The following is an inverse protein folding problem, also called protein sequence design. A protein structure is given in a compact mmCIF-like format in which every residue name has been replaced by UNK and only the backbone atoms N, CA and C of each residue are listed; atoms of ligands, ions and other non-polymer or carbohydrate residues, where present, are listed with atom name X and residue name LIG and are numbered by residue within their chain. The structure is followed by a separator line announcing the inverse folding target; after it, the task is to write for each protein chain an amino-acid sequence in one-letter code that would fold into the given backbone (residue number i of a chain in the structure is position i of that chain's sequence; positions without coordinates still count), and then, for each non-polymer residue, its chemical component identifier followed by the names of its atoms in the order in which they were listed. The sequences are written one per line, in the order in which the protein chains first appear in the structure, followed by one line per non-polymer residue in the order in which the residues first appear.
data_IF_257870666647
#
_entry.id   IF_257870666647
#
_cell.length_a   1.000
_cell.length_b   1.000
_cell.length_c   1.000
_cell.angle_alpha   90.00
_cell.angle_beta   90.00
_cell.angle_gamma   90.00
#
_symmetry.space_group_name_H-M   'P 1'
#
loop_
_entity.id
_entity.type
_entity.pdbx_description
1 polymer ?
#
# COMPACT_ATOMS: atom_id res chain seq x y z
N UNK A 1 -11.48 -1.63 -7.87
CA UNK A 1 -11.39 -0.50 -6.93
C UNK A 1 -13.18 0.50 -6.26
N UNK A 2 -12.82 1.31 -7.28
CA UNK A 2 -13.70 2.87 -7.24
C UNK A 2 -14.80 1.74 -7.34
N UNK A 3 -15.48 1.37 -8.06
CA UNK A 3 -16.50 1.15 -8.49
C UNK A 3 -16.98 0.30 -7.31
N UNK A 4 -16.09 -0.20 -6.75
CA UNK A 4 -16.23 -1.48 -5.46
C UNK A 4 -16.99 -0.09 -4.37
N UNK A 5 -15.82 0.50 -4.11
CA UNK A 5 -16.11 1.41 -3.20
C UNK A 5 -17.10 2.18 -3.11
N UNK A 6 -17.80 3.02 -4.61
CA UNK A 6 -19.26 3.58 -4.96
C UNK A 6 -20.04 2.55 -4.12
N UNK A 7 -20.09 1.60 -4.82
CA UNK A 7 -21.32 0.42 -4.16
C UNK A 7 -21.40 -0.36 -3.03
N UNK A 8 -20.40 -0.62 -2.13
CA UNK A 8 -20.16 -1.52 -0.81
C UNK A 8 -19.76 -0.30 -0.20
N UNK A 9 -19.33 0.36 -0.57
CA UNK A 9 -18.54 1.52 0.70
C UNK A 9 -19.03 2.07 1.71
N UNK A 10 -20.70 2.25 1.38
CA UNK A 10 -21.57 2.60 2.68
C UNK A 10 -21.30 3.75 2.64
N UNK A 11 -21.18 4.05 3.73
CA UNK A 11 -20.61 6.09 4.20
C UNK A 11 -19.90 7.12 3.79
N UNK A 12 -18.80 5.70 3.19
CA UNK A 12 -17.45 5.97 2.43
C UNK A 12 -17.78 6.20 0.84
N UNK A 13 -18.89 5.71 0.14
CA UNK A 13 -19.48 5.32 -0.98
C UNK A 13 -19.38 7.19 -1.75
N UNK A 14 -19.60 8.18 -1.30
CA UNK A 14 -19.03 9.27 -1.70
C UNK A 14 -18.74 10.03 -1.31
N UNK A 15 -17.28 9.60 -0.46
CA UNK A 15 -15.96 10.46 -0.04
C UNK A 15 -15.36 10.82 -1.64
N UNK A 16 -14.84 11.78 -1.42
CA UNK A 16 -13.76 12.34 -2.70
C UNK A 16 -12.81 11.61 -2.60
N UNK A 17 -12.34 11.18 -4.21
CA UNK A 17 -11.19 10.26 -4.67
C UNK A 17 -10.51 10.58 -5.64
N UNK A 18 -9.03 10.90 -5.19
CA UNK A 18 -8.26 10.85 -5.81
C UNK A 18 -7.41 10.20 -6.56
N UNK A 19 -7.13 10.07 -7.96
CA UNK A 19 -6.46 9.36 -8.65
C UNK A 19 -5.24 9.78 -9.07
N UNK A 20 -3.66 9.52 -8.84
CA UNK A 20 -2.59 10.42 -9.00
C UNK A 20 -1.39 9.65 -9.60
N UNK A 21 -1.05 10.20 -10.62
CA UNK A 21 0.53 9.77 -11.55
C UNK A 21 1.56 10.97 -11.38
N UNK A 22 1.94 10.76 -10.30
CA UNK A 22 3.33 11.61 -9.59
C UNK A 22 4.63 11.44 -10.46
N UNK A 23 4.58 10.60 -11.69
CA UNK A 23 5.41 10.20 -12.32
C UNK A 23 5.57 9.82 -13.55
N UNK A 24 7.11 10.29 -14.25
CA UNK A 24 6.70 10.24 -16.31
C UNK A 24 6.69 8.62 -16.30
N UNK A 25 6.02 8.12 -17.53
CA UNK A 25 4.81 6.96 -17.55
C UNK A 25 4.25 7.43 -18.87
N UNK A 26 3.40 6.37 -19.55
CA UNK A 26 2.97 5.84 -20.14
C UNK A 26 1.43 6.61 -19.52
N UNK A 27 0.16 7.68 -20.36
CA UNK A 27 -0.88 8.37 -20.47
C UNK A 27 -1.80 7.08 -19.86
N UNK A 28 -2.72 7.18 -18.94
CA UNK A 28 -3.94 6.40 -18.91
C UNK A 28 -4.70 6.80 -19.94
N UNK A 29 -5.49 6.02 -20.67
CA UNK A 29 -6.31 5.61 -21.62
C UNK A 29 -7.20 6.43 -21.38
N UNK A 30 -7.39 7.28 -23.01
CA UNK A 30 -9.13 7.84 -22.91
C UNK A 30 -10.43 7.09 -22.36
N UNK A 31 -10.20 6.17 -22.48
CA UNK A 31 -11.25 5.09 -21.79
C UNK A 31 -10.92 5.21 -20.22
N UNK A 32 -9.95 5.13 -19.89
CA UNK A 32 -10.17 4.98 -18.22
C UNK A 32 -10.18 6.35 -17.49
N UNK A 33 -9.67 7.59 -18.48
CA UNK A 33 -10.25 8.72 -17.83
C UNK A 33 -11.43 9.37 -17.94
N UNK A 34 -12.15 8.94 -19.17
CA UNK A 34 -13.50 8.98 -18.96
C UNK A 34 -13.96 8.19 -18.03
N UNK A 35 -13.74 7.21 -17.60
CA UNK A 35 -14.57 6.48 -16.66
C UNK A 35 -14.21 6.73 -14.65
N UNK A 36 -13.14 7.50 -14.84
CA UNK A 36 -12.63 8.12 -13.75
C UNK A 36 -13.21 9.65 -13.79
N UNK A 37 -13.50 10.58 -14.61
CA UNK A 37 -14.62 11.59 -14.82
C UNK A 37 -15.91 11.22 -14.04
N UNK A 38 -16.61 9.97 -15.17
CA UNK A 38 -18.13 9.48 -14.56
C UNK A 38 -18.57 9.30 -12.93
N UNK A 39 -17.11 8.30 -12.54
CA UNK A 39 -16.85 8.15 -11.27
C UNK A 39 -16.50 9.15 -10.28
N UNK A 40 -16.76 10.41 -10.68
CA UNK A 40 -16.25 11.24 -10.32
C UNK A 40 -15.17 11.98 -9.20
N UNK A 41 -14.32 11.09 -10.11
CA UNK A 41 -12.78 11.05 -9.27
C UNK A 41 -11.80 12.29 -10.21
N UNK A 42 -11.20 13.41 -8.96
CA UNK A 42 -10.14 14.15 -9.40
C UNK A 42 -8.73 13.60 -9.65
N UNK A 43 -8.29 13.57 -11.22
CA UNK A 43 -7.64 13.09 -12.07
C UNK A 43 -6.22 13.66 -11.62
N UNK A 44 -5.15 13.87 -10.60
CA UNK A 44 -3.80 14.61 -10.14
C UNK A 44 -2.96 14.03 -11.38
N UNK A 45 -2.05 14.60 -12.61
CA UNK A 45 -1.12 14.25 -13.40
C UNK A 45 -0.18 15.03 -13.29
N UNK A 46 1.30 14.63 -12.55
CA UNK A 46 2.29 15.77 -12.47
C UNK A 46 3.62 15.06 -12.26
N UNK A 47 4.62 15.59 -12.81
CA UNK A 47 6.01 14.89 -12.75
C UNK A 47 7.07 15.29 -12.00
N UNK A 48 7.25 14.63 -10.47
CA UNK A 48 8.17 15.07 -9.76
C UNK A 48 9.49 14.39 -9.77
N UNK A 49 10.22 15.59 -9.63
CA UNK A 49 11.63 15.49 -9.96
C UNK A 49 12.21 14.48 -8.65
N UNK A 50 13.37 13.80 -8.61
CA UNK A 50 13.56 12.93 -7.58
C UNK A 50 14.98 12.28 -7.69
N UNK A 51 15.56 12.41 -6.42
CA UNK A 51 16.74 11.58 -6.65
C UNK A 51 17.19 9.99 -6.46
N UNK A 52 15.50 9.30 -6.44
CA UNK A 52 15.72 7.94 -6.50
C UNK A 52 14.44 7.95 -7.51
N UNK A 53 14.47 8.09 -9.27
CA UNK A 53 13.41 8.19 -9.90
C UNK A 53 13.74 6.87 -10.04
N UNK A 54 14.25 5.83 -9.90
CA UNK A 54 14.10 3.96 -10.03
C UNK A 54 12.99 3.77 -8.84
N UNK A 55 13.37 4.07 -7.61
CA UNK A 55 12.44 3.56 -6.47
C UNK A 55 10.59 4.00 -6.84
N UNK A 56 10.17 2.59 -7.35
CA UNK A 56 8.96 3.02 -7.68
C UNK A 56 7.75 3.55 -6.28
N UNK A 57 8.23 3.09 -5.30
CA UNK A 57 7.34 3.18 -3.60
C UNK A 57 7.13 4.58 -3.93
N UNK A 58 8.17 5.79 -4.33
CA UNK A 58 8.16 7.13 -3.75
C UNK A 58 6.65 7.83 -4.81
N UNK A 59 6.03 6.58 -5.96
CA UNK A 59 4.62 7.39 -6.44
C UNK A 59 3.48 7.65 -5.43
N UNK A 60 3.76 6.65 -3.80
CA UNK A 60 2.77 6.83 -3.12
C UNK A 60 2.99 7.86 -2.12
N UNK A 61 4.44 8.00 -1.85
CA UNK A 61 4.52 9.33 -1.38
C UNK A 61 4.41 11.05 -2.03
N UNK A 62 4.70 10.93 -2.95
CA UNK A 62 4.44 12.19 -4.15
C UNK A 62 2.50 12.31 -4.11
N UNK A 63 1.90 11.31 -4.42
CA UNK A 63 0.72 11.26 -4.12
C UNK A 63 0.11 11.98 -3.23
N UNK A 64 0.60 11.34 -2.08
CA UNK A 64 -0.15 11.88 -0.76
C UNK A 64 -0.03 13.93 -0.05
N UNK A 65 1.63 13.62 -0.33
CA UNK A 65 1.89 15.14 -0.40
C UNK A 65 1.46 15.89 -1.09
N UNK A 66 0.80 15.79 -2.45
CA UNK A 66 -0.19 16.29 -3.32
C UNK A 66 -1.31 16.29 -3.28
N UNK A 67 -1.94 15.19 -2.52
CA UNK A 67 -3.78 15.04 -1.90
C UNK A 67 -3.50 15.98 -0.76
N UNK A 68 -2.97 15.84 0.33
CA UNK A 68 -3.05 16.37 1.72
C UNK A 68 -2.89 17.96 1.22
N UNK A 69 -1.89 18.77 0.57
CA UNK A 69 -2.48 19.75 0.17
C UNK A 69 -3.47 20.69 -0.24
N UNK A 70 -4.24 20.14 -0.66
CA UNK A 70 -5.52 20.21 -1.55
C UNK A 70 -6.71 20.02 -0.76
N UNK A 71 -6.85 18.89 -0.34
CA UNK A 71 -8.06 18.55 0.29
C UNK A 71 -8.46 19.38 1.57
N UNK A 72 -10.06 19.50 2.01
CA UNK A 72 -10.23 20.32 3.20
C UNK A 72 -10.88 18.93 4.01
N UNK A 73 -10.89 17.81 4.19
CA UNK A 73 -11.77 16.38 4.75
C UNK A 73 -10.23 16.51 6.11
N UNK A 74 -11.16 16.21 7.26
CA UNK A 74 -10.28 16.02 8.34
C UNK A 74 -9.66 15.04 8.03
N UNK A 75 -9.49 13.78 7.49
CA UNK A 75 -8.80 12.25 7.24
C UNK A 75 -8.81 12.29 5.76
N UNK A 76 -7.16 11.60 5.91
CA UNK A 76 -6.82 11.41 4.07
C UNK A 76 -6.67 9.75 4.70
N UNK A 77 -7.38 8.84 3.40
CA UNK A 77 -7.15 7.68 3.53
C UNK A 77 -6.54 7.40 2.05
N UNK A 78 -5.11 6.50 2.18
CA UNK A 78 -4.88 5.75 0.98
C UNK A 78 -5.18 4.17 0.79
N UNK A 79 -5.37 4.14 -0.29
CA UNK A 79 -6.03 3.18 -0.81
C UNK A 79 -5.12 2.71 -2.18
N UNK A 80 -4.14 1.54 -2.40
CA UNK A 80 -3.42 1.13 -3.24
C UNK A 80 -4.87 0.37 -4.24
N UNK A 81 -4.33 0.81 -5.29
CA UNK A 81 -5.35 0.55 -7.19
C UNK A 81 -5.55 -1.58 -6.78
N UNK A 82 -5.48 -1.99 -6.12
CA UNK A 82 -5.66 -3.32 -6.40
C UNK A 82 -6.68 -4.02 -4.81
N UNK A 83 -7.17 -2.90 -4.60
CA UNK A 83 -8.20 -3.20 -3.52
C UNK A 83 -9.90 -3.51 -4.16
N UNK A 84 -10.67 -4.70 -3.60
CA UNK A 84 -11.79 -4.93 -3.83
C UNK A 84 -12.31 -4.19 -2.20
N UNK A 85 -14.00 -3.28 -2.46
CA UNK A 85 -14.24 -3.56 -1.23
C UNK A 85 -15.80 -4.07 -1.33
N UNK A 86 -15.97 -5.01 -0.54
CA UNK A 86 -16.93 -5.81 -0.57
C UNK A 86 -17.92 -5.16 0.18
N UNK A 87 -17.84 -4.20 1.59
CA UNK A 87 -19.09 -3.93 2.53
C UNK A 87 -18.14 -2.68 2.86
N UNK A 88 -19.05 -1.76 3.79
CA UNK A 88 -18.71 -0.89 4.67
C UNK A 88 -17.21 -0.99 5.41
N UNK A 89 -15.74 -0.28 5.33
CA UNK A 89 -15.10 -0.46 6.07
C UNK A 89 -15.07 0.50 7.36
N UNK A 90 -15.92 0.21 7.75
CA UNK A 90 -16.44 1.18 9.13
C UNK A 90 -15.45 1.54 10.05
N UNK A 91 -14.38 1.00 9.77
CA UNK A 91 -12.76 1.17 11.05
C UNK A 91 -12.10 2.36 10.46
N UNK A 92 -11.99 2.30 8.95
CA UNK A 92 -11.46 3.36 8.44
C UNK A 92 -11.92 5.04 9.01
N UNK A 93 -13.27 5.35 10.36
CA UNK A 93 -12.98 6.05 10.92
C UNK A 93 -11.95 6.50 12.46
N UNK A 94 -11.57 7.17 11.56
CA UNK A 94 -10.79 8.04 13.16
C UNK A 94 -11.54 8.43 14.10
N UNK A 95 -11.40 7.93 15.20
CA UNK A 95 -11.96 8.78 16.81
C UNK A 95 -11.46 9.65 17.23
N UNK A 96 -11.73 10.74 18.04
CA UNK A 96 -11.32 11.46 18.57
C UNK A 96 -9.80 11.13 19.23
N UNK A 97 -9.12 9.93 19.96
CA UNK A 97 -8.10 9.87 20.38
C UNK A 97 -6.91 9.65 19.29
N UNK A 98 -7.54 8.86 18.33
CA UNK A 98 -6.67 8.59 16.98
C UNK A 98 -6.47 9.47 16.16
N UNK A 99 -4.94 9.23 15.59
CA UNK A 99 -4.48 10.13 14.53
C UNK A 99 -4.10 9.39 13.35
N UNK A 100 -3.65 7.79 13.10
CA UNK A 100 -3.37 7.36 12.41
C UNK A 100 -4.04 5.89 12.87
N UNK A 101 -4.53 4.99 11.51
CA UNK A 101 -4.70 3.74 11.87
C UNK A 101 -4.51 2.67 10.00
N UNK A 102 -3.64 1.75 10.60
CA UNK A 102 -3.20 0.62 9.35
C UNK A 102 -3.95 -0.62 9.78
N UNK A 103 -3.62 -1.76 8.76
CA UNK A 103 -3.67 -2.82 9.34
C UNK A 103 -2.17 -3.42 9.11
N UNK A 104 -1.56 -4.97 10.23
CA UNK A 104 -0.45 -5.39 10.26
C UNK A 104 -0.07 -6.07 9.02
N UNK A 105 1.41 -5.76 9.06
CA UNK A 105 1.51 -6.77 7.86
C UNK A 105 1.67 -8.45 8.33
N UNK A 106 2.49 -9.19 7.40
CA UNK A 106 2.72 -10.54 7.55
C UNK A 106 3.89 -9.89 8.44
N UNK A 107 4.93 -11.34 8.64
CA UNK A 107 6.40 -10.98 9.23
C UNK A 107 7.25 -10.70 7.90
N UNK A 108 7.45 -11.23 6.71
CA UNK A 108 7.90 -10.78 5.68
C UNK A 108 9.22 -10.18 6.05
N UNK A 109 9.48 -8.84 6.33
CA UNK A 109 10.82 -7.91 6.52
C UNK A 109 10.88 -8.04 8.34
N UNK A 110 9.95 -7.37 8.66
CA UNK A 110 9.91 -7.66 10.13
C UNK A 110 10.62 -8.21 10.74
N UNK A 111 11.23 -8.29 12.03
CA UNK A 111 12.26 -8.56 12.52
C UNK A 111 11.13 -9.29 14.35
N UNK A 112 11.53 -10.23 14.37
CA UNK A 112 10.81 -10.87 15.97
C UNK A 112 12.00 -10.69 17.41
N UNK A 113 12.86 -9.95 16.98
CA UNK A 113 14.16 -9.45 18.10
C UNK A 113 15.36 -9.71 17.80
N UNK A 114 16.32 -9.97 18.76
CA UNK A 114 17.68 -9.66 18.49
C UNK A 114 18.25 -10.52 17.60
N UNK A 115 17.82 -12.28 17.70
CA UNK A 115 17.82 -13.21 17.44
C UNK A 115 17.25 -13.66 15.49
N UNK A 116 16.94 -12.54 14.77
CA UNK A 116 15.96 -12.23 13.64
C UNK A 116 16.76 -12.12 12.60
N UNK A 117 17.00 -12.40 11.56
CA UNK A 117 17.83 -11.92 10.42
C UNK A 117 17.93 -10.60 10.12
N UNK A 118 16.62 -10.41 10.58
CA UNK A 118 16.45 -8.43 9.48
C UNK A 118 16.51 -7.45 10.83
N UNK A 119 17.06 -8.10 12.46
CA UNK A 119 17.23 -7.18 13.78
C UNK A 119 18.33 -5.99 12.91
N UNK A 120 19.81 -6.27 12.38
CA UNK A 120 20.47 -5.59 12.18
C UNK A 120 20.46 -4.50 11.37
N UNK A 121 19.66 -5.30 10.43
CA UNK A 121 18.73 -3.94 9.50
C UNK A 121 17.43 -3.19 10.03
N UNK A 122 17.19 -3.25 10.62
CA UNK A 122 16.11 -2.66 11.51
C UNK A 122 16.80 -1.81 12.76
N UNK A 123 17.86 -1.97 12.98
CA UNK A 123 18.53 -1.52 14.35
C UNK A 123 19.60 -0.24 13.58
N UNK A 124 20.00 -0.32 12.43
CA UNK A 124 20.87 0.76 11.63
C UNK A 124 19.68 1.57 11.15
N UNK A 125 18.29 0.90 10.62
CA UNK A 125 17.78 2.30 9.81
C UNK A 125 17.01 2.77 11.20
N UNK A 126 16.82 2.11 12.12
CA UNK A 126 16.26 3.33 13.44
C UNK A 126 16.98 4.37 13.93
N UNK A 127 18.48 3.62 14.23
CA UNK A 127 19.53 4.65 14.38
C UNK A 127 19.26 6.21 13.44
N UNK A 128 19.46 5.43 12.52
CA UNK A 128 19.77 6.64 11.13
C UNK A 128 18.14 7.75 11.16
N UNK A 129 17.33 7.39 11.28
CA UNK A 129 15.84 7.84 11.55
C UNK A 129 16.03 8.63 13.08
N UNK A 130 16.48 8.34 14.12
CA UNK A 130 16.61 8.93 15.21
C UNK A 130 15.70 8.43 15.79
N UNK A 131 15.70 6.76 15.86
CA UNK A 131 14.69 6.34 16.82
C UNK A 131 15.63 4.88 17.60
N UNK A 132 15.07 5.21 18.65
CA UNK A 132 15.99 3.34 19.49
C UNK A 132 14.98 2.57 18.83
N UNK A 133 15.44 1.53 18.34
CA UNK A 133 14.63 0.19 18.05
C UNK A 133 13.78 -0.52 19.27
N UNK A 134 14.75 -0.63 20.36
CA UNK A 134 14.14 -0.50 21.61
C UNK A 134 12.77 -0.14 22.39
N UNK A 135 12.40 0.94 21.25
CA UNK A 135 11.26 1.80 21.98
C UNK A 135 10.17 1.51 20.56
N UNK A 136 10.35 1.00 19.60
CA UNK A 136 9.40 0.84 19.02
C UNK A 136 8.22 -0.33 19.66
N UNK A 137 7.18 0.01 19.29
CA UNK A 137 6.42 -0.91 20.12
C UNK A 137 6.21 -2.53 18.66
N UNK A 138 5.36 -3.41 19.99
CA UNK A 138 5.02 -4.76 19.50
C UNK A 138 3.98 -4.73 18.77
N UNK A 139 3.45 -5.31 17.75
CA UNK A 139 2.90 -5.78 17.36
C UNK A 139 2.45 -7.54 16.58
N UNK A 140 1.18 -7.95 16.79
CA UNK A 140 1.00 -9.33 15.93
C UNK A 140 1.06 -9.12 14.86
N UNK A 141 1.39 -9.69 13.99
CA UNK A 141 0.69 -10.31 12.18
C UNK A 141 -0.45 -10.93 13.07
N UNK A 142 -1.62 -9.78 11.47
CA UNK A 142 -2.57 -10.58 11.54
C UNK A 142 -3.42 -12.42 11.21
N UNK A 143 -2.42 -12.47 10.13
CA UNK A 143 -2.40 -13.76 9.23
C UNK A 143 -1.72 -14.70 10.25
N UNK A 144 -0.34 -14.43 10.72
CA UNK A 144 0.43 -16.08 10.83
C UNK A 144 0.21 -15.53 12.73
N UNK A 145 -0.09 -14.41 13.10
CA UNK A 145 0.17 -14.24 14.60
C UNK A 145 1.34 -14.06 15.29
N UNK A 146 2.68 -13.61 14.53
CA UNK A 146 3.85 -13.63 15.04
C UNK A 146 4.17 -12.12 15.77
N UNK A 147 4.48 -12.23 16.60
CA UNK A 147 4.97 -10.91 17.52
C UNK A 147 6.58 -10.23 16.55
N UNK A 148 5.97 -9.22 16.22
CA UNK A 148 6.96 -8.33 15.29
C UNK A 148 7.39 -6.89 15.94
N UNK A 149 8.08 -6.20 15.60
CA UNK A 149 8.71 -4.73 15.91
C UNK A 149 7.64 -4.11 14.80
N UNK A 150 6.90 -3.18 15.27
CA UNK A 150 5.55 -2.73 14.50
C UNK A 150 6.40 -1.97 13.38
N UNK A 151 5.55 -2.28 12.11
CA UNK A 151 5.83 -1.65 10.72
C UNK A 151 4.03 -2.00 10.26
N UNK A 152 3.78 -1.01 9.13
CA UNK A 152 2.30 -1.28 8.67
C UNK A 152 2.50 -1.56 7.04
N UNK A 153 1.39 -2.25 6.61
CA UNK A 153 0.90 -2.67 5.26
C UNK A 153 0.28 -1.42 4.98
N UNK A 154 1.31 -0.99 3.67
CA UNK A 154 1.10 0.46 3.55
C UNK A 154 -0.02 0.89 2.33
N UNK A 155 -0.35 -0.89 1.62
CA UNK A 155 -1.78 -0.79 0.71
C UNK A 155 -2.98 -0.03 1.42
N UNK A 156 -3.28 0.33 2.55
CA UNK A 156 -4.48 0.67 2.74
C UNK A 156 -4.21 1.22 4.51
N UNK A 157 -4.56 2.87 4.53
CA UNK A 157 -4.15 3.33 6.21
C UNK A 157 -4.85 4.39 5.94
N UNK A 158 -4.90 5.39 6.79
CA UNK A 158 -5.80 6.47 7.06
C UNK A 158 -5.31 7.47 8.33
N UNK A 159 -4.94 8.75 7.96
CA UNK A 159 -4.42 9.43 8.94
C UNK A 159 -5.47 10.78 9.00
N UNK A 160 -5.09 11.29 10.32
CA UNK A 160 -5.70 12.97 10.40
C UNK A 160 -5.06 13.79 9.24
N UNK A 161 -5.16 14.61 8.41
CA UNK A 161 -4.88 15.89 7.59
C UNK A 161 -4.10 16.93 8.25
N UNK A 162 -4.52 17.12 9.65
CA UNK A 162 -3.44 18.27 10.53
C UNK A 162 -2.71 17.51 11.04
N UNK A 163 -2.14 16.44 11.02
CA UNK A 163 -0.57 15.74 11.62
C UNK A 163 0.64 16.23 10.56
N UNK A 164 0.02 16.54 9.18
CA UNK A 164 1.03 17.06 8.45
C UNK A 164 1.63 15.51 7.77
N UNK A 165 1.19 14.38 8.29
CA UNK A 165 1.68 12.84 8.11
C UNK A 165 2.47 12.80 6.58
N UNK A 166 1.85 13.19 5.46
CA UNK A 166 2.21 12.75 4.10
C UNK A 166 3.88 13.42 3.99
N UNK A 167 3.71 14.69 4.98
CA UNK A 167 5.13 15.07 4.56
C UNK A 167 5.99 14.43 5.34
N UNK A 168 6.13 13.85 6.72
CA UNK A 168 6.93 13.52 7.57
C UNK A 168 7.36 12.13 7.24
N UNK A 169 6.23 11.27 6.37
CA UNK A 169 6.33 9.72 5.90
C UNK A 169 7.36 10.43 4.65
N UNK A 170 7.14 11.23 3.82
CA UNK A 170 8.27 11.15 2.29
C UNK A 170 9.67 11.51 3.00
N UNK A 171 9.43 12.69 4.19
CA UNK A 171 11.26 13.08 4.51
C UNK A 171 11.68 11.66 4.91
N UNK A 172 10.76 10.59 6.18
CA UNK A 172 11.72 9.58 7.00
C UNK A 172 11.88 8.43 5.59
N UNK A 173 11.41 8.87 4.24
CA UNK A 173 11.31 7.53 3.38
C UNK A 173 12.96 8.11 2.48
N UNK A 174 12.87 9.61 2.09
CA UNK A 174 14.29 9.57 2.02
C UNK A 174 15.50 9.48 2.87
N UNK A 175 15.00 9.99 4.65
CA UNK A 175 16.63 9.38 5.32
C UNK A 175 16.54 8.18 5.01
N UNK A 176 15.70 7.01 4.56
CA UNK A 176 15.85 5.63 5.02
C UNK A 176 16.67 5.54 3.50
N UNK A 177 16.24 6.32 2.08
CA UNK A 177 17.27 6.10 1.20
C UNK A 177 18.50 7.23 1.01
N UNK A 178 18.85 8.08 1.98
CA UNK A 178 20.20 8.62 2.04
C UNK A 178 20.73 7.87 2.78
N UNK A 179 20.19 7.33 3.99
CA UNK A 179 21.14 6.14 5.13
C UNK A 179 22.17 5.48 3.37
N UNK A 180 21.64 4.95 3.10
CA UNK A 180 22.03 3.84 1.85
C UNK A 180 22.41 2.03 2.75
N UNK A 181 21.26 1.93 3.66
CA UNK A 181 21.33 0.54 4.04
C UNK A 181 20.46 -0.10 3.39
N UNK A 182 20.82 -1.34 3.16
CA UNK A 182 20.13 -2.04 2.22
C UNK A 182 20.51 -3.22 2.98
N UNK A 183 18.90 -4.42 3.54
CA UNK A 183 18.79 -5.62 4.13
C UNK A 183 19.80 -6.45 3.35
N UNK A 184 20.53 -7.42 3.95
CA UNK A 184 20.66 -8.69 3.28
C UNK A 184 19.75 -9.54 2.95
N UNK A 185 18.87 -9.60 3.65
CA UNK A 185 18.03 -10.56 3.10
C UNK A 185 16.56 -9.84 2.14
N UNK A 186 16.48 -8.94 2.61
CA UNK A 186 15.49 -8.27 1.88
C UNK A 186 15.96 -7.18 0.63
N UNK A 187 17.00 -6.46 0.42
CA UNK A 187 17.59 -5.70 0.29
C UNK A 187 17.14 -4.13 0.20
N UNK A 188 16.42 -3.84 -0.59
CA UNK A 188 15.48 -1.99 -0.31
C UNK A 188 13.83 -2.59 -0.91
N UNK A 189 13.01 -3.88 -0.44
CA UNK A 189 12.00 -4.02 -0.96
C UNK A 189 11.16 -3.61 0.19
N UNK A 190 10.23 -3.06 0.08
CA UNK A 190 8.89 -2.62 1.02
C UNK A 190 9.47 -1.69 2.31
N UNK A 191 9.98 -0.82 1.98
CA UNK A 191 11.12 0.50 2.58
C UNK A 191 9.57 1.06 2.62
N UNK A 192 8.90 1.30 2.21
CA UNK A 192 7.27 2.18 2.19
C UNK A 192 6.31 1.47 3.30
N UNK A 193 6.54 0.47 3.44
CA UNK A 193 5.67 0.02 4.72
C UNK A 193 6.66 0.45 5.98
N UNK A 194 8.27 -0.29 5.96
CA UNK A 194 8.94 -0.02 6.98
C UNK A 194 9.41 1.53 7.47
N UNK A 195 8.58 2.58 6.24
CA UNK A 195 9.19 4.32 6.48
C UNK A 195 7.57 4.76 6.72
N UNK A 196 6.55 3.83 7.10
CA UNK A 196 4.65 4.36 6.72
C UNK A 196 4.90 3.72 8.94
N UNK A 197 5.65 2.63 9.39
CA UNK A 197 5.53 2.68 10.72
C UNK A 197 6.51 3.64 11.62
N UNK A 198 7.94 3.65 10.92
CA UNK A 198 8.99 4.09 11.72
C UNK A 198 8.40 6.20 11.79
N UNK A 199 7.34 6.23 10.86
CA UNK A 199 7.02 7.53 10.79
C UNK A 199 6.33 8.20 11.61
N UNK A 200 5.18 7.05 11.66
CA UNK A 200 4.13 7.20 12.79
C UNK A 200 4.58 7.51 14.29
N UNK A 201 5.59 6.45 14.73
CA UNK A 201 6.10 6.13 15.78
C UNK A 201 7.16 7.58 16.07
N UNK A 202 8.42 7.89 14.97
CA UNK A 202 8.59 8.80 15.06
C UNK A 202 8.22 10.33 15.58
N UNK A 203 7.04 10.36 14.89
CA UNK A 203 6.14 11.24 15.24
C UNK A 203 5.27 11.30 16.52
N UNK A 204 5.11 9.92 17.62
CA UNK A 204 4.38 10.28 18.67
C UNK A 204 3.05 10.34 18.54
N UNK A 205 2.45 9.69 17.45
CA UNK A 205 0.57 10.01 16.97
C UNK A 205 0.05 8.92 17.70
N UNK A 206 -0.84 9.16 18.00
CA UNK A 206 -2.06 7.74 18.89
C UNK A 206 -2.08 6.99 17.28
N UNK A 207 -2.41 5.55 17.61
CA UNK A 207 -2.86 5.15 16.30
C UNK A 207 -3.63 4.17 16.82
N UNK A 208 -4.14 3.33 16.10
CA UNK A 208 -4.89 1.83 16.14
C UNK A 208 -5.17 1.15 14.71
N UNK A 209 -4.45 -0.29 15.12
CA UNK A 209 -4.76 -1.41 14.12
C UNK A 209 -5.90 -1.63 13.88
N UNK A 210 -6.21 -1.45 12.35
CA UNK A 210 -6.79 -1.72 11.86
C UNK A 210 -7.42 -3.42 11.68
N UNK A 211 -8.38 -4.52 11.82
CA UNK A 211 -8.45 -5.80 12.35
C UNK A 211 -8.08 -6.26 10.83
N UNK A 212 -7.79 -7.50 10.43
CA UNK A 212 -7.47 -8.46 9.10
C UNK A 212 -8.69 -8.10 8.16
N UNK A 213 -10.12 -8.31 8.44
CA UNK A 213 -10.89 -8.07 7.12
C UNK A 213 -10.71 -6.75 6.75
N UNK A 214 -10.13 -5.64 6.81
CA UNK A 214 -9.93 -4.32 6.29
C UNK A 214 -9.20 -4.51 5.26
N UNK A 215 -8.14 -5.37 5.00
CA UNK A 215 -7.06 -5.82 4.08
C UNK A 215 -6.15 -6.83 3.87
N UNK A 216 -7.44 -7.82 3.64
CA UNK A 216 -7.48 -9.50 3.64
C UNK A 216 -6.60 -9.73 2.51
N UNK A 217 -5.35 -10.00 2.41
CA UNK A 217 -4.68 -10.51 1.85
C UNK A 217 -5.21 -11.65 0.86
N UNK A 218 -5.35 -11.35 -0.39
CA UNK A 218 -5.58 -12.47 -1.45
C UNK A 218 -4.80 -12.66 -2.85
N UNK A 219 -4.07 -13.76 -3.16
CA UNK A 219 -3.45 -13.69 -4.62
C UNK A 219 -2.90 -15.27 -4.26
N UNK A 220 -2.24 -15.88 -5.70
CA UNK A 220 -2.57 -16.88 -6.34
C UNK A 220 -1.02 -17.85 -5.42
N UNK A 221 -0.29 -17.54 -5.09
CA UNK A 221 0.87 -17.26 -4.15
C UNK A 221 0.76 -17.77 -2.75
N UNK A 222 -0.38 -17.22 -2.35
CA UNK A 222 -0.45 -17.36 -0.85
C UNK A 222 -2.13 -18.03 -0.45
N UNK A 223 -2.88 -18.17 -1.54
CA UNK A 223 -3.55 -18.76 -1.13
C UNK A 223 -4.24 -20.41 -0.50
N UNK A 224 -3.31 -21.03 -1.03
CA UNK A 224 -3.06 -22.84 -0.15
C UNK A 224 -2.83 -22.83 1.29
N UNK A 225 -2.34 -21.42 1.44
CA UNK A 225 -1.75 -21.57 2.80
C UNK A 225 -2.49 -20.54 4.12
N UNK A 226 -2.67 -19.58 3.29
CA UNK A 226 -3.34 -18.17 3.87
C UNK A 226 -4.94 -18.52 3.44
N UNK A 227 -5.54 -18.81 3.07
CA UNK A 227 -6.86 -18.71 2.54
C UNK A 227 -7.58 -19.41 3.99
N UNK A 228 -8.79 -18.88 4.13
CA UNK A 228 -9.58 -18.94 5.22
C UNK A 228 -11.22 -18.20 4.63
N UNK A 229 -11.44 -19.16 4.53
CA UNK A 229 -13.21 -18.64 4.28
C UNK A 229 -14.49 -18.24 5.61
N UNK A 230 -14.05 -18.66 6.58
CA UNK A 230 -14.24 -17.61 8.08
C UNK A 230 -13.70 -16.43 7.92
N UNK A 231 -12.27 -15.89 8.03
CA UNK A 231 -11.65 -14.62 7.98
C UNK A 231 -12.73 -13.89 6.63
N UNK A 232 -12.23 -14.55 5.31
CA UNK A 232 -12.90 -13.93 3.70
C UNK A 232 -14.13 -13.35 4.17
N UNK A 233 -15.15 -14.34 4.71
CA UNK A 233 -16.63 -14.03 4.87
C UNK A 233 -16.87 -12.50 5.78
N UNK A 234 -15.58 -12.39 6.84
CA UNK A 234 -16.02 -11.11 7.76
C UNK A 234 -14.97 -9.72 6.49
N UNK A 235 -14.36 -9.92 6.00
CA UNK A 235 -13.44 -8.90 5.18
C UNK A 235 -14.81 -7.86 4.73
N UNK A 236 -14.20 -6.68 4.33
CA UNK A 236 -14.78 -5.30 4.12
C UNK A 236 -13.81 -4.88 2.69
N UNK A 237 -12.85 -5.69 2.76
CA UNK A 237 -11.70 -5.35 1.84
C UNK A 237 -10.71 -6.04 1.71
N UNK A 238 -10.45 -6.70 0.13
CA UNK A 238 -9.47 -7.38 -0.41
C UNK A 238 -8.61 -6.74 -0.92
N UNK A 239 -7.28 -7.47 -0.90
CA UNK A 239 -6.36 -6.51 -1.22
C UNK A 239 -5.69 -7.79 -2.29
N UNK A 240 -6.17 -7.36 -3.36
CA UNK A 240 -6.76 -8.63 -4.12
C UNK A 240 -5.15 -9.48 -5.03
N UNK A 241 -3.78 -8.86 -4.47
CA UNK A 241 -2.91 -8.71 -5.34
C UNK A 241 -2.96 -9.23 -6.83
N UNK A 242 -3.23 -10.84 -7.21
CA UNK A 242 -3.03 -10.94 -8.37
C UNK A 242 -4.47 -12.05 -8.65
N UNK A 243 -4.50 -12.23 -7.75
CA UNK A 243 -6.05 -13.13 -7.87
C UNK A 243 -7.77 -12.53 -8.99
N UNK A 244 -7.11 -11.05 -9.12
CA UNK A 244 -8.27 -10.78 -10.04
C UNK A 244 -7.74 -11.36 -11.53
N UNK A 245 -6.47 -11.06 -11.74
CA UNK A 245 -6.07 -12.26 -13.33
C UNK A 245 -6.18 -13.14 -13.91
N UNK A 246 -6.50 -13.24 -15.17
CA UNK A 246 -6.57 -14.55 -15.56
C UNK A 246 -6.28 -16.12 -14.60
N UNK A 247 -5.17 -16.38 -14.92
CA UNK A 247 -4.56 -17.50 -13.78
C UNK A 247 -5.52 -18.54 -12.93
N UNK A 248 -5.85 -16.66 -11.85
CA UNK A 248 -6.38 -16.97 -10.47
C UNK A 248 -7.77 -16.94 -10.09
N UNK A 249 -8.71 -16.05 -11.30
CA UNK A 249 -9.60 -15.61 -11.68
C UNK A 249 -10.96 -16.51 -11.40
N UNK A 250 -11.09 -17.78 -11.56
CA UNK A 250 -12.19 -18.54 -11.35
C UNK A 250 -12.13 -19.31 -10.34
N UNK A 251 -11.10 -19.22 -9.29
CA UNK A 251 -10.71 -19.47 -8.02
C UNK A 251 -11.25 -18.22 -7.08
N UNK A 252 -10.83 -17.03 -7.25
CA UNK A 252 -11.38 -16.11 -6.90
C UNK A 252 -12.66 -16.17 -6.56
N UNK A 253 -13.42 -16.00 -8.21
CA UNK A 253 -14.59 -15.95 -7.81
C UNK A 253 -15.62 -16.97 -7.34
N UNK A 254 -15.00 -18.29 -7.28
CA UNK A 254 -15.39 -19.08 -6.24
C UNK A 254 -15.54 -19.25 -5.11
N UNK A 255 -14.96 -18.56 -4.33
CA UNK A 255 -14.75 -18.35 -2.54
C UNK A 255 -15.14 -16.71 -2.47
N UNK A 256 -15.48 -15.90 -3.33
CA UNK A 256 -16.16 -14.71 -3.64
C UNK A 256 -18.19 -15.59 -3.72
N UNK A 257 -18.39 -16.03 -4.36
CA UNK A 257 -19.66 -16.97 -4.59
C UNK A 257 -20.09 -17.71 -3.46
N UNK A 258 -19.28 -17.77 -2.76
CA UNK A 258 -19.59 -18.97 -0.92
C UNK A 258 -19.48 -17.55 -0.59
N UNK A 259 -18.47 -16.04 -0.15
CA UNK A 259 -19.17 -15.51 0.98
C UNK A 259 -19.46 -14.23 0.79
N UNK A 260 -19.25 -14.11 -0.11
CA UNK A 260 -20.14 -12.65 -0.87
C UNK A 260 -20.79 -12.57 -1.97
N UNK A 261 -21.84 -13.63 -2.54
CA UNK A 261 -22.09 -13.42 -3.51
C UNK A 261 -22.93 -12.57 -4.36
N UNK A 262 -23.28 -11.33 -3.76
CA UNK A 262 -23.59 -10.15 -4.10
C UNK A 262 -22.45 -9.58 -5.02
N UNK A 263 -21.26 -9.43 -4.85
CA UNK A 263 -20.15 -9.03 -5.12
C UNK A 263 -19.70 -9.83 -5.86
N UNK A 264 -19.81 -10.88 -6.05
CA UNK A 264 -19.54 -12.01 -7.21
C UNK A 264 -20.24 -12.15 -8.00
N UNK A 265 -21.26 -12.26 -8.24
CA UNK A 265 -22.67 -11.77 -9.22
C UNK A 265 -22.03 -10.57 -9.83
N UNK A 266 -21.61 -9.57 -9.66
CA UNK A 266 -21.53 -8.47 -10.26
C UNK A 266 -19.98 -8.08 -10.99
N UNK A 267 -18.97 -8.85 -10.03
CA UNK A 267 -17.60 -9.11 -10.40
C UNK A 267 -17.47 -9.81 -11.95
N UNK A 268 -18.42 -10.97 -12.17
CA UNK A 268 -18.33 -12.43 -12.66
C UNK A 268 -18.84 -11.95 -14.43
N UNK A 269 -19.60 -11.18 -14.60
CA UNK A 269 -19.80 -10.37 -16.26
C UNK A 269 -18.61 -9.48 -16.57
N UNK A 270 -17.53 -8.96 -15.71
CA UNK A 270 -16.57 -7.77 -15.98
C UNK A 270 -15.52 -8.61 -16.43
N UNK A 271 -15.58 -9.78 -15.85
CA UNK A 271 -14.58 -10.88 -16.22
C UNK A 271 -13.10 -10.50 -15.60
N UNK A 272 -11.76 -11.69 -15.99
CA UNK A 272 -10.95 -11.02 -15.50
C UNK A 272 -10.02 -9.32 -15.60
N UNK A 273 -8.93 -8.82 -15.03
CA UNK A 273 -8.08 -7.60 -15.69
C UNK A 273 -7.19 -8.30 -16.20
N UNK A 274 -7.15 -7.84 -17.67
CA UNK A 274 -6.34 -7.76 -18.82
C UNK A 274 -5.03 -6.66 -18.30
N UNK A 275 -3.98 -7.57 -19.06
CA UNK A 275 -2.55 -6.19 -18.81
C UNK A 275 -2.80 -6.27 -20.61
N UNK A 276 -3.90 -5.21 -21.05
CA UNK A 276 -3.92 -4.41 -22.27
C UNK A 276 -3.03 -3.30 -22.14
N UNK A 277 -1.78 -3.10 -23.54
CA UNK A 277 -1.14 -1.49 -23.33
C UNK A 277 -0.98 -1.65 -24.85
N UNK A 278 -0.71 -0.78 -25.94
CA UNK A 278 -0.47 -0.50 -26.77
C UNK A 278 0.69 -0.56 -27.02
N UNK A 279 1.46 -1.27 -28.35
CA UNK A 279 3.04 -1.83 -28.08
C UNK A 279 3.60 -0.44 -28.53
N UNK A 280 3.47 1.04 -28.74
CA UNK A 280 4.69 2.13 -28.50
C UNK A 280 4.61 2.58 -26.66
N UNK A 281 3.79 1.50 -25.88
CA UNK A 281 3.33 1.91 -24.62
C UNK A 281 4.25 1.06 -23.74
N UNK A 282 3.95 0.14 -24.01
CA UNK A 282 5.13 -1.68 -23.90
C UNK A 282 6.97 -1.19 -24.30
N UNK A 283 7.18 -0.49 -25.20
CA UNK A 283 8.50 -0.35 -25.54
C UNK A 283 8.48 0.80 -24.55
N UNK A 284 7.72 1.98 -24.68
CA UNK A 284 8.77 2.84 -23.43
C UNK A 284 8.99 2.84 -22.46
N UNK A 285 7.77 1.64 -22.03
CA UNK A 285 8.08 1.32 -20.50
C UNK A 285 9.28 0.41 -20.29
N UNK A 286 9.40 -0.78 -21.51
CA UNK A 286 10.97 -1.29 -21.25
C UNK A 286 12.24 -0.33 -21.05
N UNK A 287 12.45 0.89 -22.02
CA UNK A 287 12.89 1.80 -22.02
C UNK A 287 13.34 2.46 -20.82
N UNK A 288 12.35 2.70 -20.14
CA UNK A 288 12.26 3.18 -18.58
C UNK A 288 12.89 2.79 -17.75
N UNK A 289 12.07 0.73 -17.70
CA UNK A 289 12.21 0.17 -16.87
C UNK A 289 14.04 -0.35 -16.72
N UNK A 290 14.45 -0.47 -18.13
CA UNK A 290 16.33 -0.43 -17.73
C UNK A 290 16.88 0.47 -17.58
N UNK A 291 16.37 1.94 -17.48
CA UNK A 291 17.08 2.97 -17.20
C UNK A 291 17.07 2.95 -16.21
N UNK A 292 15.69 2.55 -14.99
CA UNK A 292 15.64 2.96 -14.06
C UNK A 292 16.01 1.65 -12.99
N UNK A 293 16.38 0.36 -13.73
CA UNK A 293 16.87 -0.57 -13.40
C UNK A 293 18.29 -0.59 -13.71
N UNK A 294 19.28 0.24 -14.03
CA UNK A 294 20.80 0.59 -14.12
C UNK A 294 20.54 1.72 -12.89
N UNK A 295 20.00 2.79 -12.68
CA UNK A 295 20.12 3.22 -11.48
C UNK A 295 19.65 2.42 -9.89
N UNK A 296 18.77 2.11 -10.06
CA UNK A 296 18.90 1.03 -8.46
C UNK A 296 20.32 0.17 -8.74
N UNK A 297 20.63 -0.27 -9.71
CA UNK A 297 21.68 -0.75 -9.52
C UNK A 297 23.27 -0.14 -9.21
N UNK A 298 22.71 0.84 -9.87
CA UNK A 298 23.92 1.79 -9.40
C UNK A 298 23.92 2.52 -7.87
N UNK A 299 22.51 2.43 -7.63
CA UNK A 299 22.48 2.59 -5.88
C UNK A 299 22.82 1.62 -4.58
N UNK A 300 22.25 0.32 -5.44
CA UNK A 300 22.40 -0.78 -4.20
C UNK A 300 24.06 -0.92 -4.24
N UNK A 301 24.70 -1.29 -5.21
CA UNK A 301 26.15 -0.53 -5.61
C UNK A 301 26.64 -0.15 -4.16
N UNK A 302 26.28 1.06 -4.16
CA UNK A 302 26.84 1.95 -2.75
C UNK A 302 25.99 2.07 -1.95
N UNK A 303 25.10 0.99 -1.39
CA UNK A 303 24.62 0.84 -0.35
C UNK A 303 25.75 -0.25 0.62
N UNK A 304 25.89 -0.20 2.20
CA UNK A 304 26.16 -0.79 3.45
C UNK A 304 24.90 -2.20 3.41
N UNK A 305 25.24 -2.94 3.12
CA UNK A 305 24.09 -4.16 3.08
C UNK A 305 24.36 -4.68 5.09
N UNK A 306 23.48 -4.57 5.64
CA UNK A 306 23.47 -5.06 6.76
C UNK A 306 22.34 -6.52 6.59
#
# INVERSE_FOLDING_TARGET
MIQSLRRWGGKFASAPIFAVTPRFGPPLTHKTRQLLEDLQVQYLRFQKKSNYPWNTYLNKLYALQAVEQRVKSECVAWLDSDLLVLNEPDQLTLNQEESFAACAPDKNIGTTGVDDPHEPYWREICKYIGLDIEDLPWIKTEQEGIRIRLYWNSGLFVYRRSTNFAEHYLQTFFQMCDSRIASHESGCFFNDQVALGLTMVKMGIPWRALPYSHNYSMGSRTHKHWYSEEKLTKAKIIHYHDAMLPDFWETFLECLSKTHPPVADWLSPLGPLRKESPLQWRAMNKLLHTFRLQQKQAYLKSCKVV
#
